data_IF_282630076911
#
_entry.id   IF_282630076911
#
_cell.length_a   1.000
_cell.length_b   1.000
_cell.length_c   1.000
_cell.angle_alpha   90.00
_cell.angle_beta   90.00
_cell.angle_gamma   90.00
#
_symmetry.space_group_name_H-M   'P 1'
#
loop_
_entity.id
_entity.type
_entity.pdbx_description
1 polymer ?
#
# COMPACT_ATOMS: atom_id res chain seq x y z
N UNK A 1 -4.89 -18.82 25.64
CA UNK A 1 -4.57 -18.15 25.11
C UNK A 1 -4.25 -17.87 24.18
N UNK A 2 -5.37 -18.26 25.50
CA UNK A 2 -4.78 -18.02 24.49
C UNK A 2 -4.67 -17.60 23.55
N UNK A 3 -4.98 -18.04 24.19
CA UNK A 3 -4.80 -18.21 23.66
C UNK A 3 -4.92 -18.47 22.65
N UNK A 4 -5.04 -18.98 23.92
CA UNK A 4 -5.78 -18.40 22.91
C UNK A 4 -6.18 -18.51 22.58
N UNK A 5 -6.13 -18.33 22.34
CA UNK A 5 -6.52 -18.50 22.55
C UNK A 5 -6.86 -18.06 22.01
N UNK A 6 -6.81 -18.97 22.22
CA UNK A 6 -7.49 -18.34 21.81
C UNK A 6 -7.80 -17.75 21.76
N UNK A 7 -7.62 -18.19 21.69
CA UNK A 7 -7.85 -17.54 21.69
C UNK A 7 -8.30 -16.95 20.97
N UNK A 8 -8.64 -17.27 21.95
CA UNK A 8 -9.21 -16.81 21.43
C UNK A 8 -8.98 -16.14 21.43
N UNK A 9 -9.67 -16.61 21.69
CA UNK A 9 -9.96 -16.08 21.68
C UNK A 9 -10.17 -15.33 20.97
N UNK A 10 -10.66 -15.73 22.27
CA UNK A 10 -10.45 -15.02 21.75
C UNK A 10 -10.72 -14.29 21.85
N UNK A 11 -10.28 -14.43 22.52
CA UNK A 11 -10.59 -13.86 22.97
C UNK A 11 -10.85 -13.00 22.74
N UNK A 12 -10.98 -14.36 23.49
CA UNK A 12 -11.28 -12.75 23.87
C UNK A 12 -11.28 -12.05 23.70
N UNK A 13 -11.07 -12.47 24.84
CA UNK A 13 -11.16 -11.34 24.75
C UNK A 13 -11.12 -10.85 24.66
N UNK A 14 -10.93 -11.07 25.47
CA UNK A 14 -11.03 -10.19 25.06
C UNK A 14 -10.89 -9.44 25.06
N UNK A 15 -10.15 -9.68 25.38
CA UNK A 15 -9.86 -9.22 25.57
C UNK A 15 -10.68 -8.26 25.23
N UNK A 16 -10.49 -8.83 25.21
CA UNK A 16 -10.81 -8.16 25.00
C UNK A 16 -10.79 -7.34 24.64
N UNK A 17 -11.22 -7.21 24.95
CA UNK A 17 -10.93 -5.93 23.87
C UNK A 17 -9.42 -5.69 23.63
N UNK A 18 -8.60 -6.38 23.93
CA UNK A 18 -7.64 -5.88 23.70
C UNK A 18 -7.39 -6.08 22.19
N UNK A 19 -7.08 -5.19 21.22
CA UNK A 19 -7.20 -5.45 20.31
C UNK A 19 -5.41 -6.05 19.69
N UNK A 20 -4.91 -6.83 19.31
CA UNK A 20 -3.41 -7.01 19.38
C UNK A 20 -3.00 -6.11 17.79
N UNK A 21 -2.21 -6.09 17.75
CA UNK A 21 -1.44 -5.03 16.56
C UNK A 21 -1.36 -6.20 15.53
N UNK A 22 -1.51 -7.11 15.37
CA UNK A 22 -0.98 -8.05 14.46
C UNK A 22 -2.74 -8.49 13.97
N UNK A 23 -3.47 -8.39 14.56
CA UNK A 23 -5.06 -8.38 14.00
C UNK A 23 -5.01 -7.06 13.24
N UNK A 24 -4.86 -6.32 13.48
CA UNK A 24 -5.10 -4.94 13.25
C UNK A 24 -4.88 -4.56 11.71
N UNK A 25 -3.21 -5.02 11.66
CA UNK A 25 -2.60 -5.33 10.55
C UNK A 25 -3.24 -6.18 9.22
N UNK A 26 -3.85 -7.42 10.03
CA UNK A 26 -3.92 -8.29 9.57
C UNK A 26 -5.48 -7.76 8.71
N UNK A 27 -6.09 -7.04 9.47
CA UNK A 27 -7.14 -6.64 8.90
C UNK A 27 -7.24 -5.17 8.04
N UNK A 28 -6.72 -4.50 8.12
CA UNK A 28 -5.83 -3.53 7.08
C UNK A 28 -5.82 -4.14 6.02
N UNK A 29 -4.94 -4.78 5.47
CA UNK A 29 -4.37 -5.80 4.52
C UNK A 29 -5.21 -6.30 4.03
N UNK A 30 -6.40 -6.79 4.96
CA UNK A 30 -6.89 -7.42 4.20
C UNK A 30 -8.17 -6.54 3.38
N UNK A 31 -8.64 -5.15 4.19
CA UNK A 31 -9.05 -4.46 3.48
C UNK A 31 -8.89 -4.08 2.21
N UNK A 32 -7.68 -3.72 2.15
CA UNK A 32 -6.72 -3.17 0.59
C UNK A 32 -6.97 -3.78 -0.28
N UNK A 33 -6.70 -5.64 -0.13
CA UNK A 33 -6.81 -6.54 -0.94
C UNK A 33 -8.28 -6.59 -1.56
N UNK A 34 -9.21 -6.34 -0.35
CA UNK A 34 -10.18 -6.71 -0.95
C UNK A 34 -10.85 -5.16 -2.09
N UNK A 35 -9.99 -4.10 -1.69
CA UNK A 35 -10.42 -2.90 -2.26
C UNK A 35 -9.96 -2.98 -3.99
N UNK A 36 -8.73 -3.45 -4.02
CA UNK A 36 -8.18 -3.57 -5.27
C UNK A 36 -8.44 -5.04 -6.02
N UNK A 37 -8.69 -5.99 -5.45
CA UNK A 37 -10.00 -6.77 -6.11
C UNK A 37 -11.30 -6.64 -6.72
N UNK A 38 -11.96 -5.82 -5.72
CA UNK A 38 -12.75 -4.75 -6.48
C UNK A 38 -12.73 -4.10 -7.69
N UNK A 39 -11.71 -3.10 -7.61
CA UNK A 39 -11.38 -2.20 -8.28
C UNK A 39 -10.76 -2.61 -9.87
N UNK A 40 -10.45 -3.84 -9.69
CA UNK A 40 -9.81 -4.71 -11.11
C UNK A 40 -10.96 -5.13 -11.54
N UNK A 41 -11.73 -6.12 -10.94
CA UNK A 41 -12.99 -6.37 -11.32
C UNK A 41 -13.99 -5.70 -12.27
N UNK A 42 -13.97 -4.41 -11.28
CA UNK A 42 -14.62 -3.03 -12.12
C UNK A 42 -14.06 -2.94 -13.16
N UNK A 43 -12.60 -2.81 -13.45
CA UNK A 43 -12.13 -2.04 -14.56
C UNK A 43 -12.31 -3.15 -15.81
N UNK A 44 -12.07 -4.03 -15.52
CA UNK A 44 -11.86 -5.77 -16.68
C UNK A 44 -13.42 -5.67 -16.91
N UNK A 45 -15.14 -5.35 -16.40
CA UNK A 45 -15.93 -5.41 -17.08
C UNK A 45 -16.02 -4.06 -17.72
N UNK A 46 -15.16 -3.31 -17.60
CA UNK A 46 -15.56 -1.75 -18.42
C UNK A 46 -14.85 -1.79 -19.99
N UNK A 47 -13.82 -3.32 -20.10
CA UNK A 47 -13.07 -3.11 -20.85
C UNK A 47 -14.35 -4.14 -22.39
N UNK A 48 -14.83 -4.69 -21.69
CA UNK A 48 -15.99 -5.19 -22.35
C UNK A 48 -15.14 -6.04 -23.36
N UNK A 49 -14.85 -6.97 -22.84
CA UNK A 49 -14.00 -7.80 -24.03
C UNK A 49 -12.96 -6.83 -24.93
N UNK A 50 -12.69 -6.01 -24.65
CA UNK A 50 -11.43 -5.21 -24.98
C UNK A 50 -10.06 -5.63 -24.93
N UNK A 51 -8.98 -5.51 -25.47
CA UNK A 51 -7.51 -6.26 -25.14
C UNK A 51 -7.24 -5.00 -24.45
N UNK A 52 -6.14 -5.29 -23.52
CA UNK A 52 -5.30 -4.41 -23.02
C UNK A 52 -3.98 -4.56 -22.63
N UNK A 53 -2.77 -3.87 -23.11
CA UNK A 53 -1.38 -4.96 -23.25
C UNK A 53 -0.72 -4.34 -22.02
N UNK A 54 -1.30 -3.40 -21.48
CA UNK A 54 -0.33 -2.26 -20.00
C UNK A 54 -0.88 -2.37 -18.60
N UNK A 55 -1.81 -3.60 -18.53
CA UNK A 55 -3.12 -3.47 -17.14
C UNK A 55 -1.77 -3.51 -16.06
N UNK A 56 -1.04 -4.26 -16.01
CA UNK A 56 -0.47 -4.78 -14.89
C UNK A 56 0.12 -3.40 -14.29
N UNK A 57 1.06 -2.42 -15.44
CA UNK A 57 1.79 -1.53 -14.97
C UNK A 57 0.49 -0.57 -15.14
N UNK A 58 -0.56 -0.20 -15.20
CA UNK A 58 -1.69 0.83 -14.96
C UNK A 58 -2.14 0.49 -13.29
N UNK A 59 -2.38 -0.72 -12.88
CA UNK A 59 -2.69 -1.29 -11.77
C UNK A 59 -1.90 -0.66 -10.71
N UNK A 60 -0.87 -1.05 -11.30
CA UNK A 60 0.51 -0.94 -10.03
C UNK A 60 0.57 0.75 -9.94
N UNK A 61 0.86 1.63 -10.84
CA UNK A 61 0.59 2.97 -10.76
C UNK A 61 -0.38 3.52 -10.23
N UNK A 62 -1.84 3.17 -10.06
CA UNK A 62 -3.28 3.40 -9.49
C UNK A 62 -2.66 3.21 -7.96
N UNK A 63 -2.06 2.05 -7.55
CA UNK A 63 -1.42 1.51 -5.81
C UNK A 63 -0.11 2.69 -5.52
N UNK A 64 0.82 2.93 -6.44
CA UNK A 64 2.01 3.11 -6.00
C UNK A 64 2.12 4.62 -5.84
N UNK A 65 1.26 5.64 -6.35
CA UNK A 65 1.30 6.83 -6.49
C UNK A 65 0.26 7.31 -4.89
N UNK A 66 -0.47 6.62 -5.01
CA UNK A 66 -0.98 7.27 -3.23
C UNK A 66 -0.52 6.94 -2.49
N UNK A 67 0.22 5.25 -2.26
CA UNK A 67 0.87 4.70 -1.59
C UNK A 67 2.32 5.83 -1.68
N UNK A 68 3.10 6.01 -2.12
CA UNK A 68 4.20 6.86 -2.01
C UNK A 68 3.53 8.46 -1.45
N UNK A 69 2.49 8.88 -2.08
CA UNK A 69 2.30 10.49 -1.75
C UNK A 69 2.17 9.84 -0.37
N UNK A 70 1.01 8.70 0.66
CA UNK A 70 0.98 8.99 2.20
C UNK A 70 2.49 8.87 2.81
N UNK A 71 3.53 8.11 2.29
CA UNK A 71 4.64 7.94 3.40
C UNK A 71 5.24 9.39 2.96
N UNK A 72 5.38 9.31 1.91
CA UNK A 72 6.14 11.19 1.85
C UNK A 72 5.90 12.29 3.16
N UNK A 73 4.44 12.23 2.65
CA UNK A 73 3.47 13.33 3.84
C UNK A 73 4.04 12.55 5.46
N UNK A 74 3.43 11.31 5.79
CA UNK A 74 3.93 10.63 7.18
C UNK A 74 5.79 10.99 7.22
N UNK A 75 6.52 10.76 6.42
CA UNK A 75 7.94 11.32 7.24
C UNK A 75 8.39 12.97 6.47
N UNK A 76 7.23 13.40 6.44
CA UNK A 76 7.67 15.04 5.78
C UNK A 76 8.72 15.30 4.84
N UNK A 77 8.72 14.52 3.73
CA UNK A 77 9.79 14.45 3.04
C UNK A 77 10.89 13.90 2.74
N UNK A 78 11.08 13.13 4.14
CA UNK A 78 12.07 12.61 4.32
C UNK A 78 12.59 11.41 3.53
N UNK A 79 12.79 11.07 2.39
CA UNK A 79 13.30 10.46 1.49
C UNK A 79 14.43 8.90 2.14
N UNK A 80 14.92 9.77 2.93
CA UNK A 80 15.62 8.37 3.68
C UNK A 80 15.05 7.30 4.22
N UNK A 81 13.94 8.09 5.53
CA UNK A 81 13.06 7.47 6.45
C UNK A 81 12.06 6.89 5.51
N UNK A 82 11.86 7.47 4.55
CA UNK A 82 10.63 6.85 3.80
C UNK A 82 11.29 5.55 2.91
N UNK A 83 12.65 5.66 2.42
CA UNK A 83 12.88 4.28 1.52
C UNK A 83 13.09 3.09 2.54
N UNK A 84 13.24 3.47 4.21
CA UNK A 84 13.50 2.50 5.14
C UNK A 84 12.49 1.79 5.40
N UNK A 85 11.42 2.58 5.41
CA UNK A 85 9.93 2.19 5.55
C UNK A 85 9.33 1.12 4.71
N UNK A 86 9.41 2.08 3.39
CA UNK A 86 9.09 0.98 2.32
C UNK A 86 10.03 -0.29 2.17
N UNK A 87 11.03 -0.50 2.34
CA UNK A 87 12.12 -1.65 2.23
C UNK A 87 12.77 -1.42 0.79
N UNK A 88 12.68 -0.19 0.23
CA UNK A 88 13.58 0.24 -1.25
C UNK A 88 14.42 1.30 -1.32
N UNK A 89 15.73 1.10 -1.74
CA UNK A 89 16.52 1.77 -1.75
C UNK A 89 16.29 3.26 -1.82
N UNK A 90 17.20 3.81 -1.55
CA UNK A 90 16.60 5.45 -1.64
C UNK A 90 16.66 5.85 -3.42
N UNK A 91 17.64 4.97 -4.22
CA UNK A 91 17.54 5.15 -5.68
C UNK A 91 16.23 4.90 -6.60
N UNK A 92 16.05 4.09 -5.98
CA UNK A 92 15.09 3.22 -6.16
C UNK A 92 13.99 4.12 -5.94
N UNK A 93 13.42 4.73 -4.53
CA UNK A 93 12.01 5.44 -4.65
C UNK A 93 11.96 6.82 -4.91
N UNK A 94 13.53 7.08 -5.28
CA UNK A 94 13.54 8.66 -6.10
C UNK A 94 12.89 8.34 -7.47
N UNK A 95 13.71 7.88 -8.23
CA UNK A 95 13.57 7.07 -9.65
C UNK A 95 11.37 7.38 -9.16
N UNK A 96 11.14 6.81 -8.75
CA UNK A 96 9.37 6.37 -8.42
C UNK A 96 9.10 7.48 -7.97
N UNK A 97 9.59 8.44 -7.58
CA UNK A 97 8.59 9.71 -6.86
C UNK A 97 8.79 10.74 -7.90
N UNK A 98 9.63 10.69 -8.77
CA UNK A 98 9.77 11.40 -9.92
C UNK A 98 9.32 10.85 -10.88
N UNK A 99 8.79 9.54 -10.77
CA UNK A 99 7.48 8.90 -12.18
C UNK A 99 6.35 9.48 -11.95
N UNK A 100 5.88 9.53 -11.02
CA UNK A 100 4.61 10.08 -10.37
C UNK A 100 4.85 11.41 -9.96
N UNK A 101 5.45 12.56 -10.70
CA UNK A 101 5.37 14.03 -9.95
C UNK A 101 5.78 14.08 -8.57
N UNK A 102 6.34 13.40 -8.04
CA UNK A 102 5.68 13.70 -6.15
C UNK A 102 6.99 14.64 -5.50
N UNK A 103 8.13 14.33 -6.47
CA UNK A 103 9.10 15.22 -6.30
C UNK A 103 9.66 16.05 -7.34
N UNK A 104 11.00 16.88 -7.52
CA UNK A 104 10.80 17.28 -8.79
C UNK A 104 11.93 16.74 -9.27
N UNK A 105 11.98 17.03 -10.18
CA UNK A 105 12.70 16.31 -11.57
C UNK A 105 13.76 16.11 -11.56
N UNK A 106 14.53 15.72 -12.49
CA UNK A 106 16.06 15.56 -12.63
C UNK A 106 16.74 17.17 -13.32
N UNK A 107 15.41 17.67 -14.00
CA UNK A 107 16.04 18.89 -14.58
C UNK A 107 16.18 20.15 -13.57
N UNK A 108 15.81 19.82 -12.27
CA UNK A 108 15.98 20.77 -11.36
C UNK A 108 17.52 20.82 -10.80
N UNK A 109 18.00 19.48 -10.94
CA UNK A 109 19.45 19.60 -10.66
C UNK A 109 20.06 19.33 -11.76
N UNK A 110 20.15 19.99 -12.89
CA UNK A 110 21.05 20.14 -13.97
C UNK A 110 20.80 20.97 -14.93
#
# INVERSE_FOLDING_TARGET
>A
MTRAEPLAPHVASNDENIIDTTDTEATHASHLRDAVTESVRNYLKELDGQMTTDFYQMVLAEIEAPLLTEIMTYTRNNQTKASIMLGLNRGTLRKKLKQYDLIAGDKDEG
#
